data_IF_058012298876
#
_entry.id   IF_058012298876
#
_cell.length_a   1.000
_cell.length_b   1.000
_cell.length_c   1.000
_cell.angle_alpha   90.00
_cell.angle_beta   90.00
_cell.angle_gamma   90.00
#
_symmetry.space_group_name_H-M   'P 1'
#
loop_
_entity.id
_entity.type
_entity.pdbx_description
1 polymer ?
#
# COMPACT_ATOMS: atom_id res chain seq x y z
N UNK A 1 0.88 -6.26 71.05
CA UNK A 1 0.61 -6.83 69.67
C UNK A 1 0.55 -5.91 68.53
N UNK A 2 1.48 -6.53 67.75
CA UNK A 2 2.40 -6.28 66.93
C UNK A 2 1.13 -6.10 65.46
N UNK A 3 1.31 -5.16 64.68
CA UNK A 3 1.19 -5.24 62.87
C UNK A 3 -0.02 -5.11 62.21
N UNK A 4 -0.04 -4.02 61.61
CA UNK A 4 -0.26 -3.88 60.26
C UNK A 4 -1.75 -3.92 59.43
N UNK A 5 -2.33 -2.56 58.91
CA UNK A 5 -3.18 -2.52 57.71
C UNK A 5 -2.59 -1.34 56.93
N UNK A 6 -1.66 -1.75 55.84
CA UNK A 6 -0.84 -0.27 55.19
C UNK A 6 -0.40 -1.21 53.71
N UNK A 7 -1.23 -2.01 52.97
CA UNK A 7 -0.88 -2.88 51.75
C UNK A 7 -1.94 -2.93 50.62
N UNK A 8 -2.86 -2.32 50.63
CA UNK A 8 -3.70 -1.98 49.26
C UNK A 8 -3.66 -0.98 48.15
N UNK A 9 -3.04 -0.04 48.53
CA UNK A 9 -3.00 1.37 47.26
C UNK A 9 -2.02 1.20 46.10
N UNK A 10 -1.12 0.30 46.81
CA UNK A 10 0.10 0.24 45.88
C UNK A 10 0.43 -0.73 44.21
N UNK A 11 -1.03 -1.68 44.82
CA UNK A 11 -1.41 -2.52 43.51
C UNK A 11 -2.04 -2.22 42.35
N UNK A 12 -2.93 -1.00 42.53
CA UNK A 12 -3.47 -0.17 41.59
C UNK A 12 -2.90 0.88 41.01
N UNK A 13 -1.75 1.50 41.14
CA UNK A 13 -0.70 2.05 41.20
C UNK A 13 -0.07 1.45 39.39
N UNK A 14 0.84 0.38 40.40
CA UNK A 14 1.35 -0.71 39.52
C UNK A 14 0.74 -0.89 38.42
N UNK A 15 -0.47 -1.60 38.97
CA UNK A 15 -1.29 -2.18 37.40
C UNK A 15 -1.83 -0.97 36.46
N UNK A 16 -1.90 0.46 36.58
CA UNK A 16 -2.39 1.43 35.57
C UNK A 16 -0.37 1.85 34.97
N UNK A 17 0.71 1.67 35.70
CA UNK A 17 1.54 2.10 35.47
C UNK A 17 2.31 0.96 33.86
N UNK A 18 1.71 -0.54 34.41
CA UNK A 18 1.91 -1.39 33.52
C UNK A 18 1.19 -1.28 32.53
N UNK A 19 0.15 -0.89 32.34
CA UNK A 19 -0.86 -0.84 31.47
C UNK A 19 -0.38 0.68 30.40
N UNK A 20 -0.12 1.31 30.76
CA UNK A 20 0.41 2.81 30.18
C UNK A 20 1.78 2.62 29.69
N UNK A 21 2.69 1.77 30.28
CA UNK A 21 3.64 1.09 29.26
C UNK A 21 3.80 0.28 28.34
N UNK A 22 2.42 -0.49 28.34
CA UNK A 22 2.42 -1.42 27.28
C UNK A 22 1.54 -0.59 25.96
N UNK A 23 0.66 0.19 26.35
CA UNK A 23 -0.08 0.84 25.31
C UNK A 23 1.09 2.21 24.63
N UNK A 24 2.17 2.67 25.09
CA UNK A 24 3.13 3.45 24.34
C UNK A 24 3.62 2.45 23.20
N UNK A 25 4.65 1.13 23.37
CA UNK A 25 4.86 -0.01 22.28
C UNK A 25 3.67 -0.04 21.18
N UNK A 26 2.85 -0.11 21.29
CA UNK A 26 2.00 0.04 20.18
C UNK A 26 1.85 0.68 19.10
N UNK A 27 2.19 2.45 19.23
CA UNK A 27 1.87 3.62 18.12
C UNK A 27 3.73 3.67 17.62
N UNK A 28 4.63 2.44 17.87
CA UNK A 28 6.33 2.66 17.25
C UNK A 28 6.02 1.81 15.87
N UNK A 29 4.67 0.81 15.62
CA UNK A 29 4.67 0.24 14.49
C UNK A 29 3.68 0.51 13.51
N UNK A 30 2.95 2.30 13.48
CA UNK A 30 1.95 2.11 12.86
C UNK A 30 0.73 1.55 13.66
N UNK A 31 -0.13 2.76 14.72
CA UNK A 31 -1.01 2.32 15.68
C UNK A 31 -1.59 1.99 14.92
N UNK A 32 -2.65 1.00 14.73
CA UNK A 32 -3.92 0.30 14.26
C UNK A 32 -3.80 -0.14 12.65
N UNK A 33 -3.51 -1.05 12.11
CA UNK A 33 -4.01 -1.25 10.92
C UNK A 33 -4.92 -0.93 10.96
N UNK A 34 -5.76 -1.10 9.17
CA UNK A 34 -6.73 -1.44 9.12
C UNK A 34 -7.93 -2.15 9.62
N UNK A 35 -9.13 -2.33 9.89
CA UNK A 35 -10.12 -3.44 10.57
C UNK A 35 -9.72 -4.63 9.70
N UNK A 36 -10.07 -5.55 10.19
CA UNK A 36 -10.14 -6.80 9.27
C UNK A 36 -11.25 -6.55 8.87
N UNK A 37 -12.60 -5.98 9.36
CA UNK A 37 -13.14 -5.77 8.05
C UNK A 37 -13.10 -4.48 7.16
N UNK A 38 -12.17 -3.60 7.26
CA UNK A 38 -11.75 -2.57 6.21
C UNK A 38 -10.65 -3.42 5.11
N UNK A 39 -10.09 -4.79 5.86
CA UNK A 39 -9.33 -5.22 4.60
C UNK A 39 -9.98 -6.52 3.77
N UNK A 40 -10.76 -6.91 4.46
CA UNK A 40 -12.27 -7.81 4.02
C UNK A 40 -13.27 -7.38 2.95
N UNK A 41 -13.69 -6.01 3.46
CA UNK A 41 -13.84 -5.08 2.62
C UNK A 41 -13.22 -4.47 1.11
N UNK A 42 -12.48 -4.25 1.64
CA UNK A 42 -11.47 -3.54 0.34
C UNK A 42 -11.74 -3.36 -1.13
N UNK A 43 -12.43 -5.06 -1.08
CA UNK A 43 -12.57 -5.25 -2.54
C UNK A 43 -14.43 -5.47 -2.88
N UNK A 44 -15.33 -5.24 -1.62
CA UNK A 44 -16.76 -5.89 -1.49
C UNK A 44 -17.25 -4.32 -1.93
N UNK A 45 -16.55 -3.17 -1.40
CA UNK A 45 -17.14 -1.77 -1.95
C UNK A 45 -17.34 -1.83 -3.52
N UNK A 46 -18.63 -2.14 -3.86
CA UNK A 46 -18.92 -1.52 -5.39
C UNK A 46 -18.44 0.18 -5.30
N UNK A 47 -17.62 0.58 -5.16
CA UNK A 47 -17.72 2.35 -4.72
C UNK A 47 -17.15 2.38 -6.52
N UNK A 48 -18.01 2.89 -7.31
CA UNK A 48 -17.68 3.61 -8.38
C UNK A 48 -16.88 4.72 -8.52
N UNK A 49 -15.56 3.96 -8.97
CA UNK A 49 -14.50 5.12 -8.67
C UNK A 49 -14.39 6.47 -9.23
N UNK A 50 -15.23 7.56 -8.12
CA UNK A 50 -15.31 8.78 -8.85
C UNK A 50 -14.05 9.74 -8.36
N UNK A 51 -13.40 10.19 -9.55
CA UNK A 51 -12.47 11.19 -8.80
C UNK A 51 -12.57 12.30 -8.36
N UNK A 52 -13.50 12.47 -8.89
CA UNK A 52 -14.15 14.24 -8.24
C UNK A 52 -14.50 14.37 -6.68
N UNK A 53 -15.11 13.34 -6.61
CA UNK A 53 -15.55 13.12 -5.34
C UNK A 53 -13.78 13.02 -4.34
N UNK A 54 -13.23 11.82 -4.50
CA UNK A 54 -12.05 11.59 -4.11
C UNK A 54 -11.16 12.93 -3.68
N UNK A 55 -11.11 13.63 -4.82
CA UNK A 55 -10.00 15.02 -4.81
C UNK A 55 -10.99 15.48 -4.04
N UNK A 56 -12.08 16.31 -3.57
CA UNK A 56 -13.05 16.70 -2.40
C UNK A 56 -12.19 16.36 -1.38
N UNK A 57 -13.07 14.84 -0.94
CA UNK A 57 -12.10 14.62 0.23
C UNK A 57 -11.19 14.89 0.72
N UNK A 58 -10.14 14.57 -0.14
CA UNK A 58 -8.31 14.97 -0.34
C UNK A 58 -8.40 16.61 0.53
N UNK A 59 -8.81 17.10 -0.87
CA UNK A 59 -8.75 18.89 -0.55
C UNK A 59 -9.58 19.41 1.21
N UNK A 60 -10.49 18.90 1.12
CA UNK A 60 -10.76 19.11 2.91
C UNK A 60 -10.44 18.44 4.07
N UNK A 61 -9.80 17.46 3.46
CA UNK A 61 -8.81 16.44 4.79
C UNK A 61 -7.21 18.10 4.86
N UNK A 62 -6.35 18.32 4.09
CA UNK A 62 -5.53 19.36 3.56
C UNK A 62 -6.21 20.09 4.30
N UNK A 63 -7.01 20.88 4.68
CA UNK A 63 -7.71 22.10 4.82
C UNK A 63 -7.69 21.91 5.88
N UNK A 64 -8.27 20.95 6.67
CA UNK A 64 -8.57 20.62 8.12
C UNK A 64 -7.41 20.58 8.53
N UNK A 65 -6.21 20.21 8.19
CA UNK A 65 -4.89 20.22 8.91
C UNK A 65 -4.55 21.39 9.03
N UNK A 66 -4.20 22.29 8.03
CA UNK A 66 -3.82 23.54 7.64
C UNK A 66 -4.72 24.12 9.05
N UNK A 67 -5.81 24.56 8.62
CA UNK A 67 -6.73 25.33 10.13
C UNK A 67 -6.23 24.71 11.57
N UNK A 68 -5.86 23.30 11.64
CA UNK A 68 -5.52 22.75 13.06
C UNK A 68 -4.62 23.30 13.26
N UNK A 69 -3.18 23.37 11.80
CA UNK A 69 -1.80 23.81 12.35
C UNK A 69 -1.93 25.04 12.87
N UNK A 70 -2.94 26.10 12.14
CA UNK A 70 -3.23 27.36 12.42
C UNK A 70 -3.80 27.79 13.81
N UNK A 71 -4.65 26.86 14.10
CA UNK A 71 -5.44 26.93 15.43
C UNK A 71 -4.15 26.89 16.66
N UNK A 72 -3.37 25.95 16.03
CA UNK A 72 -2.47 25.47 17.70
C UNK A 72 -1.19 26.51 17.44
N UNK A 73 -1.08 27.57 16.57
CA UNK A 73 0.20 28.19 16.48
C UNK A 73 -0.86 29.29 17.44
N UNK A 74 -1.58 29.69 17.32
CA UNK A 74 -2.12 30.84 17.68
C UNK A 74 -2.57 30.47 19.11
N UNK A 75 -2.95 29.31 19.63
CA UNK A 75 -2.95 28.82 20.79
C UNK A 75 -1.35 29.06 21.51
N UNK A 76 -0.24 28.72 20.50
CA UNK A 76 1.23 28.94 21.22
C UNK A 76 1.19 30.11 21.20
N UNK A 77 0.99 30.97 20.27
CA UNK A 77 1.55 32.81 20.57
C UNK A 77 1.04 33.27 21.75
N UNK A 78 -0.39 33.01 21.99
CA UNK A 78 -1.00 33.04 23.09
C UNK A 78 -0.63 32.87 24.48
N UNK A 79 -0.34 31.68 24.91
CA UNK A 79 0.83 31.15 25.70
C UNK A 79 2.03 31.36 25.85
N UNK A 80 3.13 32.05 25.10
CA UNK A 80 4.09 32.47 24.63
C UNK A 80 3.76 34.02 25.59
N UNK A 81 2.41 34.41 25.36
CA UNK A 81 2.38 35.91 26.45
C UNK A 81 2.29 36.06 27.81
N UNK A 82 1.88 34.76 28.52
CA UNK A 82 1.99 34.82 29.52
C UNK A 82 2.89 34.33 30.40
N UNK A 83 3.47 35.52 31.08
CA UNK A 83 5.12 35.20 31.44
C UNK A 83 5.21 34.02 32.78
N UNK A 84 4.26 33.73 33.45
CA UNK A 84 4.08 33.01 34.72
C UNK A 84 4.73 31.14 34.37
N UNK A 85 4.93 30.89 33.33
CA UNK A 85 5.24 29.92 32.89
C UNK A 85 6.34 28.79 32.54
N UNK A 86 7.21 29.96 31.88
CA UNK A 86 8.70 29.89 31.54
C UNK A 86 9.64 29.78 32.69
N UNK A 87 9.45 29.97 33.94
CA UNK A 87 10.01 29.83 35.06
C UNK A 87 10.15 28.42 35.64
N UNK A 88 9.12 27.30 34.82
CA UNK A 88 8.53 25.90 35.32
C UNK A 88 9.97 25.28 34.73
N UNK A 89 9.89 25.41 33.65
CA UNK A 89 11.04 24.51 33.08
C UNK A 89 12.34 24.51 33.29
N UNK A 90 12.66 25.33 33.85
CA UNK A 90 14.44 25.29 33.84
C UNK A 90 14.76 24.69 35.15
N UNK A 91 13.84 23.66 36.31
CA UNK A 91 14.12 23.73 37.50
C UNK A 91 14.27 21.71 37.83
N UNK A 92 14.25 21.44 36.32
CA UNK A 92 14.36 19.77 36.04
C UNK A 92 15.16 19.10 35.64
N UNK A 93 16.33 19.78 35.52
CA UNK A 93 17.86 19.34 34.61
C UNK A 93 18.48 18.53 35.55
N UNK A 94 18.70 18.85 36.96
CA UNK A 94 20.21 18.74 37.31
C UNK A 94 20.54 17.36 38.04
N UNK A 95 19.64 16.45 37.52
CA UNK A 95 20.19 15.18 38.22
C UNK A 95 19.89 13.89 37.36
N UNK A 96 20.41 12.99 36.69
CA UNK A 96 20.79 11.90 36.14
C UNK A 96 20.98 11.91 34.66
N UNK A 97 21.75 12.37 34.30
CA UNK A 97 22.53 12.33 32.83
C UNK A 97 23.54 11.40 32.64
N UNK A 98 24.59 11.14 33.48
CA UNK A 98 25.74 9.94 33.24
C UNK A 98 26.14 8.91 32.65
N UNK A 99 24.88 8.02 33.33
CA UNK A 99 25.25 6.74 33.04
C UNK A 99 24.10 6.00 32.26
N UNK A 100 23.55 6.86 31.70
CA UNK A 100 22.60 6.19 30.72
C UNK A 100 22.69 6.44 29.35
N UNK A 101 24.07 6.85 29.48
CA UNK A 101 24.13 6.97 27.37
C UNK A 101 25.42 5.86 27.03
N UNK A 102 26.33 5.32 28.01
CA UNK A 102 26.96 4.30 27.51
C UNK A 102 26.20 2.97 27.37
N UNK A 103 24.99 2.74 27.37
CA UNK A 103 24.14 1.86 27.36
C UNK A 103 23.65 2.09 25.92
N UNK A 104 23.13 3.01 25.85
CA UNK A 104 22.14 3.26 24.84
C UNK A 104 23.05 3.39 23.42
N UNK A 105 24.28 3.85 23.52
CA UNK A 105 25.41 3.54 22.35
C UNK A 105 25.41 2.64 21.71
N UNK A 106 25.67 1.80 22.50
CA UNK A 106 26.14 -0.02 22.43
C UNK A 106 25.00 -0.48 21.47
N UNK A 107 23.23 -0.55 22.20
CA UNK A 107 22.18 -0.79 21.25
C UNK A 107 21.51 0.05 19.96
N UNK A 108 22.31 1.25 20.09
CA UNK A 108 21.75 1.95 18.42
C UNK A 108 22.49 1.16 17.25
N UNK A 109 23.75 0.43 17.84
CA UNK A 109 25.04 0.12 16.30
C UNK A 109 24.06 -1.40 16.15
N UNK A 110 23.88 -2.09 16.64
CA UNK A 110 22.93 -3.29 16.61
C UNK A 110 21.50 -3.14 15.44
N UNK A 111 20.52 -1.80 15.58
CA UNK A 111 19.78 -1.55 14.65
C UNK A 111 19.94 -1.02 13.90
N UNK A 112 20.91 -0.25 13.67
CA UNK A 112 21.36 0.38 12.18
C UNK A 112 21.59 -1.18 10.81
N UNK A 113 22.67 -2.07 11.49
CA UNK A 113 22.43 -2.95 10.72
C UNK A 113 20.84 -3.79 10.07
N UNK A 114 20.51 -3.63 10.87
CA UNK A 114 19.30 -4.59 10.48
C UNK A 114 18.18 -3.57 9.35
N UNK A 115 18.75 -1.98 9.63
CA UNK A 115 17.86 -1.02 8.45
C UNK A 115 17.78 -0.99 7.23
N UNK A 116 19.79 -1.61 6.72
CA UNK A 116 20.50 -1.91 5.67
C UNK A 116 19.91 -3.47 5.07
N UNK A 117 19.56 -3.70 6.08
CA UNK A 117 18.90 -5.32 5.86
C UNK A 117 17.55 -5.61 5.21
N UNK A 118 16.78 -4.33 5.78
CA UNK A 118 15.55 -4.48 5.72
C UNK A 118 15.61 -3.20 4.62
N UNK A 119 16.33 -2.57 4.05
CA UNK A 119 16.88 -2.15 2.52
C UNK A 119 17.35 -2.65 1.13
N UNK A 120 18.08 -3.96 1.56
CA UNK A 120 18.35 -4.97 0.73
C UNK A 120 17.14 -5.71 0.10
N UNK A 121 16.60 -6.32 1.34
CA UNK A 121 15.50 -7.24 1.04
C UNK A 121 14.24 -6.56 0.48
N UNK A 122 14.21 -5.35 1.17
CA UNK A 122 12.78 -4.42 -0.40
C UNK A 122 13.32 -4.12 -1.41
N UNK A 123 14.43 -3.81 -1.69
CA UNK A 123 15.02 -3.62 -3.10
C UNK A 123 15.20 -5.11 -4.12
N UNK A 124 15.50 -6.26 -3.56
CA UNK A 124 15.59 -7.39 -4.21
C UNK A 124 13.93 -7.94 -4.54
N UNK A 125 13.06 -7.96 -3.60
CA UNK A 125 11.56 -7.83 -3.95
C UNK A 125 11.15 -7.00 -4.85
N UNK A 126 11.29 -5.58 -4.88
CA UNK A 126 11.13 -5.06 -5.83
C UNK A 126 11.54 -5.17 -7.28
N UNK A 127 12.74 -5.73 -7.40
CA UNK A 127 13.53 -6.47 -8.45
C UNK A 127 12.74 -7.42 -9.20
N UNK A 128 12.41 -8.34 -8.17
CA UNK A 128 11.76 -10.03 -8.73
C UNK A 128 10.51 -9.38 -9.20
N UNK A 129 9.54 -7.96 -8.40
CA UNK A 129 8.39 -7.71 -9.13
C UNK A 129 8.02 -7.71 -10.19
N UNK A 130 9.29 -6.60 -10.14
CA UNK A 130 9.55 -6.42 -12.27
C UNK A 130 10.07 -7.39 -13.12
N UNK A 131 10.64 -8.56 -12.79
CA UNK A 131 11.12 -9.20 -13.71
C UNK A 131 9.57 -10.49 -13.95
N UNK A 132 8.70 -10.58 -12.88
CA UNK A 132 7.63 -11.07 -13.15
C UNK A 132 6.95 -10.46 -14.14
N UNK A 133 6.80 -9.09 -13.51
CA UNK A 133 5.88 -8.37 -14.65
C UNK A 133 5.90 -8.12 -16.14
N UNK A 134 7.28 -8.35 -16.16
CA UNK A 134 8.23 -8.06 -16.97
C UNK A 134 7.71 -9.54 -18.00
N UNK A 135 7.92 -10.36 -17.57
CA UNK A 135 7.84 -12.06 -18.10
C UNK A 135 6.04 -11.98 -18.51
N UNK A 136 5.04 -11.30 -17.75
CA UNK A 136 3.58 -12.23 -17.98
C UNK A 136 3.49 -10.94 -19.30
N UNK A 137 4.23 -9.83 -18.96
CA UNK A 137 4.03 -8.74 -20.49
C UNK A 137 4.50 -9.22 -21.57
N UNK A 138 5.36 -9.96 -21.69
CA UNK A 138 6.33 -10.38 -22.70
C UNK A 138 5.36 -11.63 -23.27
N UNK A 139 4.79 -12.00 -22.14
CA UNK A 139 3.89 -13.49 -22.85
C UNK A 139 2.65 -13.03 -23.77
N UNK A 140 2.07 -11.96 -22.81
CA UNK A 140 0.71 -11.65 -23.48
C UNK A 140 1.30 -10.70 -24.31
N UNK A 141 2.16 -10.65 -24.92
CA UNK A 141 2.78 -9.46 -26.65
C UNK A 141 2.72 -10.55 -27.13
N UNK A 142 3.65 -11.58 -26.86
CA UNK A 142 4.05 -12.70 -27.83
C UNK A 142 2.41 -13.62 -28.44
N UNK A 143 1.24 -13.65 -27.60
CA UNK A 143 -0.03 -14.39 -27.75
C UNK A 143 -0.48 -12.90 -28.42
N UNK A 144 -0.75 -12.16 -28.45
CA UNK A 144 -1.17 -10.56 -29.66
C UNK A 144 -0.32 -10.70 -30.81
N UNK A 145 1.10 -10.65 -30.60
CA UNK A 145 1.87 -11.13 -32.06
C UNK A 145 1.15 -12.28 -33.13
N UNK A 146 1.13 -13.45 -32.32
CA UNK A 146 0.41 -14.49 -33.12
C UNK A 146 -0.36 -14.26 -33.42
N UNK A 147 -1.36 -13.68 -32.75
CA UNK A 147 -3.21 -13.60 -32.95
C UNK A 147 -2.87 -12.54 -34.39
N UNK A 148 -2.12 -11.59 -34.42
CA UNK A 148 -1.87 -10.15 -35.56
C UNK A 148 -1.41 -11.00 -36.41
N UNK A 149 -0.42 -11.57 -36.29
CA UNK A 149 0.36 -12.11 -37.85
C UNK A 149 -0.54 -13.53 -38.14
N UNK A 150 -1.13 -14.04 -37.57
CA UNK A 150 -2.45 -14.76 -38.53
C UNK A 150 -3.23 -13.80 -38.95
N UNK A 151 -3.99 -13.04 -38.13
CA UNK A 151 -5.21 -12.16 -39.16
C UNK A 151 -4.15 -11.63 -40.10
N UNK A 152 -3.15 -10.96 -40.22
CA UNK A 152 -2.31 -10.41 -41.32
C UNK A 152 -1.77 -11.43 -42.22
N UNK A 153 -1.47 -12.27 -42.14
CA UNK A 153 -1.59 -13.64 -43.03
C UNK A 153 -2.99 -13.91 -43.90
N UNK A 154 -4.12 -14.09 -43.11
CA UNK A 154 -5.39 -14.10 -43.53
C UNK A 154 -5.55 -12.46 -44.63
N UNK A 155 -5.31 -11.88 -43.80
CA UNK A 155 -6.08 -10.56 -44.79
C UNK A 155 -4.54 -10.64 -46.22
N UNK A 156 -3.93 -10.81 -46.27
CA UNK A 156 -2.53 -10.89 -47.13
C UNK A 156 -3.07 -12.23 -48.13
N UNK A 157 -3.93 -13.32 -47.65
CA UNK A 157 -4.69 -14.21 -48.75
C UNK A 157 -5.61 -13.71 -49.18
N UNK A 158 -6.49 -13.03 -48.80
CA UNK A 158 -7.74 -12.39 -49.25
C UNK A 158 -7.60 -11.03 -50.36
N UNK A 159 -6.75 -10.11 -49.64
CA UNK A 159 -6.36 -9.18 -51.41
C UNK A 159 -5.64 -9.84 -52.30
N UNK A 160 -5.40 -11.21 -52.32
CA UNK A 160 -4.74 -11.74 -53.90
C UNK A 160 -5.84 -11.68 -54.55
N UNK A 161 -5.19 -11.21 -55.86
CA UNK A 161 -6.50 -10.96 -57.07
C UNK A 161 -5.63 -11.66 -58.12
N UNK A 162 -6.47 -12.09 -59.05
CA UNK A 162 -6.70 -12.67 -60.83
C UNK A 162 -5.97 -11.54 -61.80
N UNK A 163 -5.19 -11.78 -62.77
CA UNK A 163 -5.04 -10.89 -63.55
C UNK A 163 -6.30 -10.39 -64.04
N UNK A 164 -7.62 -10.76 -63.73
CA UNK A 164 -8.72 -9.64 -64.46
C UNK A 164 -9.57 -8.95 -63.10
N UNK A 165 -8.27 -8.77 -61.79
CA UNK A 165 -8.76 -8.10 -60.82
C UNK A 165 -9.36 -8.67 -59.83
N UNK A 166 -10.23 -9.80 -60.33
CA UNK A 166 -10.98 -10.37 -59.36
C UNK A 166 -10.44 -11.25 -57.92
N UNK A 167 -10.71 -11.31 -56.63
CA UNK A 167 -9.96 -11.85 -55.53
C UNK A 167 -9.72 -13.11 -56.03
N UNK A 168 -8.75 -14.02 -55.72
CA UNK A 168 -8.44 -15.38 -55.99
C UNK A 168 -9.78 -16.29 -55.27
N UNK A 169 -10.14 -16.87 -55.64
CA UNK A 169 -11.78 -17.42 -55.15
C UNK A 169 -10.93 -18.95 -53.97
N UNK A 170 -10.02 -19.59 -54.60
CA UNK A 170 -9.72 -20.55 -53.48
C UNK A 170 -9.08 -20.29 -52.14
N UNK A 171 -8.70 -18.81 -52.20
CA UNK A 171 -8.46 -18.74 -50.61
C UNK A 171 -9.68 -18.02 -49.63
N UNK A 172 -10.73 -17.46 -50.28
CA UNK A 172 -11.92 -16.95 -49.62
C UNK A 172 -12.74 -18.02 -49.69
N UNK A 173 -12.66 -18.98 -50.15
CA UNK A 173 -13.65 -20.73 -50.27
C UNK A 173 -12.75 -21.18 -48.87
N UNK A 174 -11.29 -21.22 -48.63
CA UNK A 174 -10.53 -21.50 -47.80
C UNK A 174 -10.97 -21.30 -46.31
N UNK A 175 -11.16 -19.50 -46.24
CA UNK A 175 -11.72 -18.73 -45.36
C UNK A 175 -13.33 -19.10 -45.00
N UNK A 176 -14.16 -19.73 -45.41
CA UNK A 176 -15.11 -19.36 -45.93
C UNK A 176 -15.33 -20.98 -44.85
N UNK A 177 -14.65 -21.97 -45.58
CA UNK A 177 -14.85 -23.56 -44.36
C UNK A 177 -14.04 -23.43 -43.51
N UNK A 178 -13.19 -22.27 -43.38
CA UNK A 178 -12.56 -22.58 -41.87
C UNK A 178 -13.09 -22.18 -40.77
N UNK A 179 -13.88 -20.61 -41.24
CA UNK A 179 -15.43 -20.19 -40.38
C UNK A 179 -16.60 -20.96 -39.87
N UNK A 180 -16.99 -21.63 -40.72
CA UNK A 180 -17.84 -22.89 -40.56
C UNK A 180 -17.47 -23.55 -39.75
N UNK A 181 -16.72 -24.37 -39.26
CA UNK A 181 -15.52 -25.33 -39.14
C UNK A 181 -15.12 -24.81 -38.01
N UNK A 182 -15.43 -23.66 -38.10
CA UNK A 182 -14.68 -22.64 -36.26
C UNK A 182 -15.80 -22.85 -35.84
N UNK A 183 -16.85 -22.29 -36.02
CA UNK A 183 -18.51 -21.97 -35.69
C UNK A 183 -19.22 -23.44 -35.27
N UNK A 184 -18.95 -24.33 -36.03
CA UNK A 184 -19.44 -25.82 -35.18
C UNK A 184 -18.72 -26.11 -34.53
N UNK A 185 -17.35 -26.14 -34.13
CA UNK A 185 -16.06 -26.64 -32.94
C UNK A 185 -16.90 -25.65 -31.66
N UNK A 186 -17.27 -24.48 -31.70
CA UNK A 186 -17.58 -23.53 -30.98
C UNK A 186 -18.66 -23.97 -30.40
N UNK A 187 -19.74 -24.27 -30.88
CA UNK A 187 -21.20 -24.73 -30.89
C UNK A 187 -21.32 -26.19 -30.13
N UNK A 188 -20.38 -26.98 -30.64
CA UNK A 188 -20.15 -28.50 -29.76
C UNK A 188 -19.33 -27.84 -28.46
N UNK A 189 -17.94 -27.10 -28.30
CA UNK A 189 -17.85 -27.22 -27.17
C UNK A 189 -18.70 -26.37 -25.90
N UNK A 190 -19.68 -25.45 -26.24
CA UNK A 190 -20.77 -24.31 -25.73
C UNK A 190 -21.84 -25.50 -25.18
N UNK A 191 -21.69 -26.32 -25.38
CA UNK A 191 -23.09 -27.76 -24.79
C UNK A 191 -22.64 -28.71 -24.64
N UNK A 192 -21.04 -28.82 -24.39
CA UNK A 192 -20.41 -29.86 -22.90
C UNK A 192 -20.28 -29.07 -21.79
#
# INVERSE_FOLDING_TARGET
>A
MKKNEERSGNHKNKKKHIIMKKKKNISRLGGSGLSLDAFANAKSKNNQYNPALIKKQREFYKNAKNVNKFKKLLKQQNQQNDPSLAQRLVKNVNESEEDIEKSERRNKKNSALSLEELYKKKHEEKKKERMEKEAILQVKKEERERTEARRKAMREKMLKKTRKGQPVMKYRIEHLLETIQGSTKNAADSKS
#
